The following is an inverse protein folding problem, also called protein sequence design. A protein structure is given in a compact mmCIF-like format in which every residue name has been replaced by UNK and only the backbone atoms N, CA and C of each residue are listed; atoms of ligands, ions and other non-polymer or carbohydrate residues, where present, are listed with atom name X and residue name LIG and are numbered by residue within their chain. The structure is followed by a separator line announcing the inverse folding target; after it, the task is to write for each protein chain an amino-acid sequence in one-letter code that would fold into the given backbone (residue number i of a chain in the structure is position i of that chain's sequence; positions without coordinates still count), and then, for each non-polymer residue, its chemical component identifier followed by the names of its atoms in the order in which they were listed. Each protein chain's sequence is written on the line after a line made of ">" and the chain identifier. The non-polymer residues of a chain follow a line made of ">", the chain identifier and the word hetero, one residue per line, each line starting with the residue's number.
data_IF_896506623668
#
_entry.id   IF_896506623668
#
_cell.length_a   1.000
_cell.length_b   1.000
_cell.length_c   1.000
_cell.angle_alpha   90.00
_cell.angle_beta   90.00
_cell.angle_gamma   90.00
#
_symmetry.space_group_name_H-M   'P 1'
#
loop_
_entity.id
_entity.type
_entity.pdbx_description
1 polymer ?
#
# COMPACT_ATOMS: atom_id res chain seq x y z
N UNK A 1 17.55 -1.43 -1.32
CA UNK A 1 16.30 -1.58 -1.84
C UNK A 1 15.19 -2.69 -0.66
N UNK A 2 15.88 -3.85 -0.44
CA UNK A 2 15.57 -4.67 0.37
C UNK A 2 15.87 -3.71 1.67
N UNK A 3 16.44 -3.65 2.41
CA UNK A 3 16.74 -2.55 3.43
C UNK A 3 15.62 -1.86 3.77
N UNK A 4 15.74 -0.95 2.37
CA UNK A 4 14.91 0.25 2.48
C UNK A 4 12.93 -0.30 2.97
N UNK A 5 12.76 -0.86 2.05
CA UNK A 5 11.49 -1.76 2.21
C UNK A 5 11.39 -2.62 3.34
N UNK A 6 11.94 -3.40 4.34
CA UNK A 6 11.89 -3.71 5.42
C UNK A 6 11.63 -2.46 6.94
N UNK A 7 12.66 -1.33 6.19
CA UNK A 7 12.51 -0.06 7.16
C UNK A 7 11.27 0.52 7.27
N UNK A 8 10.64 0.66 5.79
CA UNK A 8 9.51 1.51 5.56
C UNK A 8 8.34 0.72 6.19
N UNK A 9 8.40 -0.51 6.06
CA UNK A 9 7.41 -1.83 6.49
C UNK A 9 7.56 -1.71 7.90
N UNK A 10 8.37 -1.05 8.63
CA UNK A 10 8.56 -1.59 10.10
C UNK A 10 8.03 -0.31 10.64
N UNK A 11 7.92 0.52 9.92
CA UNK A 11 7.16 2.44 10.14
C UNK A 11 6.45 2.42 10.15
N UNK A 12 5.67 1.30 9.45
CA UNK A 12 3.92 1.12 9.16
C UNK A 12 3.02 0.57 9.92
N UNK A 13 1.81 1.58 9.97
CA UNK A 13 1.02 1.34 10.80
C UNK A 13 0.27 0.10 10.92
N UNK A 14 0.24 -0.77 11.95
CA UNK A 14 -0.50 -2.24 11.81
C UNK A 14 -1.86 -2.38 11.46
N UNK A 15 -2.59 -0.83 11.69
CA UNK A 15 -4.29 -1.21 11.67
C UNK A 15 -5.06 -0.27 10.51
N UNK A 16 -4.07 -0.60 9.07
CA UNK A 16 -4.14 -0.59 7.56
C UNK A 16 -5.22 -0.84 6.75
N UNK A 17 -5.93 -0.02 5.77
CA UNK A 17 -7.14 -1.21 5.03
C UNK A 17 -6.27 -1.44 3.88
N UNK A 18 -5.99 -2.62 4.08
CA UNK A 18 -6.07 -3.20 2.48
C UNK A 18 -6.53 -2.99 1.19
N UNK A 19 -5.92 -3.16 0.05
CA UNK A 19 -6.59 -3.05 -1.40
C UNK A 19 -7.25 -3.93 -1.82
N UNK A 20 -7.42 -3.78 -3.18
CA UNK A 20 -8.37 -5.06 -3.11
C UNK A 20 -7.93 -6.59 -3.14
N UNK A 21 -6.60 -6.88 -3.04
CA UNK A 21 -5.81 -8.44 -2.58
C UNK A 21 -6.01 -8.36 -1.00
N UNK A 22 -6.46 -7.91 -0.12
CA UNK A 22 -7.04 -7.85 1.21
C UNK A 22 -5.67 -7.94 1.84
N UNK A 23 -4.45 -7.92 1.40
CA UNK A 23 -3.28 -8.38 2.28
C UNK A 23 -2.82 -6.98 3.45
N UNK A 24 -2.96 -6.79 4.65
CA UNK A 24 -2.53 -5.26 5.11
C UNK A 24 -1.04 -5.99 5.57
N UNK A 25 -0.64 -4.61 6.15
CA UNK A 25 0.92 -4.73 6.51
C UNK A 25 1.41 -5.99 7.28
N UNK A 26 0.84 -6.36 8.35
CA UNK A 26 1.00 -7.67 8.99
C UNK A 26 1.33 -8.85 8.78
N UNK A 27 0.70 -9.21 6.97
CA UNK A 27 0.84 -9.97 6.81
C UNK A 27 1.93 -9.83 5.45
N UNK A 28 2.01 -8.54 5.12
CA UNK A 28 3.09 -8.40 3.78
C UNK A 28 4.53 -8.39 4.92
N UNK A 29 4.49 -7.97 6.61
CA UNK A 29 5.89 -8.33 7.24
C UNK A 29 6.13 -9.96 7.62
N UNK A 30 4.64 -10.66 7.71
CA UNK A 30 4.99 -12.62 7.52
C UNK A 30 5.53 -12.60 6.06
N UNK A 31 5.15 -12.55 5.20
CA UNK A 31 5.56 -12.67 3.91
C UNK A 31 6.94 -12.36 3.36
N UNK A 32 7.34 -11.50 4.07
CA UNK A 32 9.12 -10.66 4.21
C UNK A 32 9.89 -11.56 4.93
N UNK A 33 8.95 -12.69 5.98
CA UNK A 33 10.33 -13.73 6.49
C UNK A 33 10.58 -14.42 5.33
N UNK A 34 10.12 -14.68 4.30
CA UNK A 34 10.44 -15.78 3.47
C UNK A 34 11.67 -15.14 2.56
N UNK A 35 12.64 -15.62 2.18
CA UNK A 35 13.56 -14.57 1.28
C UNK A 35 13.19 -15.53 -0.33
N UNK A 36 12.10 -16.09 -0.47
CA UNK A 36 11.90 -15.97 -2.30
C UNK A 36 10.61 -14.86 -1.90
N UNK A 37 10.38 -14.09 -1.24
CA UNK A 37 8.89 -13.16 -1.44
C UNK A 37 10.09 -11.76 -1.40
N UNK A 38 11.25 -12.00 -0.64
CA UNK A 38 12.13 -10.96 -0.79
C UNK A 38 12.67 -10.28 -1.94
N UNK A 39 13.10 -11.38 -2.53
CA UNK A 39 13.80 -11.54 -3.84
C UNK A 39 12.84 -10.69 -4.85
N UNK A 40 11.71 -11.53 -4.82
CA UNK A 40 10.68 -11.35 -5.76
C UNK A 40 10.55 -9.37 -5.33
N UNK A 41 9.91 -9.26 -4.17
CA UNK A 41 9.84 -7.54 -3.88
C UNK A 41 10.93 -6.71 -4.34
N UNK A 42 12.05 -7.68 -4.61
CA UNK A 42 13.17 -6.37 -4.89
C UNK A 42 13.00 -5.79 -5.94
N UNK A 43 12.95 -7.26 -6.84
CA UNK A 43 12.78 -7.43 -8.46
C UNK A 43 11.59 -6.37 -8.92
N UNK A 44 10.45 -6.80 -8.21
CA UNK A 44 9.13 -5.89 -8.84
C UNK A 44 9.45 -4.42 -8.33
N UNK A 45 10.31 -4.19 -7.00
CA UNK A 45 10.48 -2.54 -6.51
C UNK A 45 11.65 -2.07 -7.37
N UNK A 46 12.79 -2.45 -7.86
CA UNK A 46 13.53 -2.38 -8.94
C UNK A 46 12.96 -1.52 -10.05
N UNK A 47 11.78 -2.71 -10.60
CA UNK A 47 10.95 -2.43 -12.17
C UNK A 47 10.11 -1.44 -11.93
N UNK A 48 9.21 -0.98 -10.72
CA UNK A 48 8.64 0.02 -10.39
C UNK A 48 9.28 1.38 -10.67
N UNK A 49 10.91 1.31 -10.23
CA UNK A 49 11.94 2.55 -10.04
C UNK A 49 11.61 2.95 -11.74
N UNK A 50 12.17 2.13 -12.76
CA UNK A 50 11.93 2.31 -14.21
C UNK A 50 10.51 2.67 -14.65
N UNK A 51 10.04 2.60 -13.64
CA UNK A 51 8.28 2.99 -14.21
C UNK A 51 7.39 1.55 -14.96
N UNK A 52 7.96 0.39 -14.27
CA UNK A 52 7.56 -0.67 -14.74
C UNK A 52 6.61 -0.93 -13.26
N UNK A 53 5.38 -1.04 -13.32
CA UNK A 53 4.25 -1.17 -12.19
C UNK A 53 3.20 -2.60 -12.77
N UNK A 54 3.42 -3.18 -11.17
CA UNK A 54 2.44 -4.09 -10.94
C UNK A 54 1.11 -3.89 -11.43
N UNK A 55 -0.04 -4.34 -12.56
CA UNK A 55 -1.30 -3.81 -12.84
C UNK A 55 -2.31 -3.89 -11.74
N UNK A 56 -2.03 -4.42 -10.65
CA UNK A 56 -2.56 -4.50 -9.53
C UNK A 56 -2.20 -3.27 -8.48
N UNK A 57 -1.00 -2.66 -8.44
CA UNK A 57 -0.69 -1.18 -8.07
C UNK A 57 -2.05 0.00 -8.60
N UNK A 58 -2.59 -0.50 -10.11
CA UNK A 58 -3.28 0.40 -10.47
C UNK A 58 -4.79 0.47 -10.57
N UNK A 59 -5.11 -0.50 -9.52
CA UNK A 59 -6.81 -0.71 -9.47
C UNK A 59 -6.76 -0.34 -7.51
N UNK A 60 -7.64 0.21 -7.48
CA UNK A 60 -8.33 0.57 -6.11
C UNK A 60 -9.62 0.67 -5.67
N UNK A 61 -10.17 0.15 -4.26
CA UNK A 61 -11.09 0.15 -4.12
C UNK A 61 -11.89 1.69 -3.44
N UNK A 62 -13.04 1.75 -4.22
CA UNK A 62 -13.79 3.33 -4.19
C UNK A 62 -14.52 2.92 -2.85
N UNK A 63 -14.39 3.32 -1.34
CA UNK A 63 -14.95 3.76 -0.04
C UNK A 63 -15.46 5.15 0.08
N UNK A 64 -16.92 4.96 0.47
CA UNK A 64 -16.99 6.77 0.84
C UNK A 64 -17.26 6.68 2.34
N UNK A 65 -16.36 7.41 3.16
CA UNK A 65 -16.72 7.90 4.60
C UNK A 65 -17.57 9.06 4.91
N UNK A 66 -18.47 9.05 5.77
CA UNK A 66 -19.31 9.64 6.09
C UNK A 66 -18.56 10.51 6.94
N UNK A 67 -18.67 12.17 6.42
CA UNK A 67 -18.81 13.18 7.97
C UNK A 67 -19.84 13.65 8.54
N UNK A 68 -19.21 14.24 9.43
CA UNK A 68 -20.29 14.63 10.79
C UNK A 68 -21.69 15.76 9.63
N UNK A 69 -22.87 15.10 10.12
CA UNK A 69 -24.05 16.11 9.02
C UNK A 69 -24.93 15.01 9.08
N UNK A 70 -25.65 15.62 8.04
CA UNK A 70 -27.12 14.68 7.43
C UNK A 70 -26.17 14.15 6.60
N UNK A 71 -26.62 12.30 6.68
CA UNK A 71 -26.27 11.31 5.88
C UNK A 71 -26.46 11.41 4.32
N UNK A 72 -27.91 11.74 4.07
CA UNK A 72 -29.19 11.70 2.96
C UNK A 72 -28.34 12.87 2.10
N UNK A 73 -27.47 14.16 2.29
CA UNK A 73 -26.74 14.84 1.66
C UNK A 73 -25.22 14.17 1.10
N UNK A 74 -24.98 13.98 -0.16
CA UNK A 74 -23.87 13.52 -1.01
C UNK A 74 -22.44 14.45 -0.27
N UNK A 75 -22.75 15.78 -0.17
CA UNK A 75 -21.87 16.62 0.09
C UNK A 75 -20.62 15.91 1.73
N UNK A 76 -21.47 15.37 2.57
CA UNK A 76 -21.52 15.04 3.37
C UNK A 76 -20.60 13.57 3.60
N UNK A 77 -20.32 13.27 2.17
CA UNK A 77 -19.23 12.00 2.00
C UNK A 77 -17.93 12.42 1.46
N UNK A 78 -16.96 11.67 2.02
CA UNK A 78 -15.45 11.71 1.63
C UNK A 78 -15.29 10.40 0.59
N UNK A 79 -14.92 9.99 -0.73
CA UNK A 79 -14.20 9.36 -1.33
C UNK A 79 -12.77 8.92 -1.26
N UNK A 80 -12.81 7.69 -0.66
CA UNK A 80 -11.30 7.43 -0.22
C UNK A 80 -11.01 6.02 -1.14
N UNK A 81 -9.64 6.24 -2.03
CA UNK A 81 -9.32 4.95 -2.56
C UNK A 81 -8.29 4.19 -1.76
N UNK A 82 -8.53 3.13 -2.00
CA UNK A 82 -7.75 1.99 -1.32
C UNK A 82 -7.09 1.30 -2.05
N UNK A 83 -5.46 1.37 -2.11
CA UNK A 83 -4.70 0.95 -2.51
C UNK A 83 -3.83 -0.59 -2.08
N UNK A 84 -2.90 -1.10 -3.02
CA UNK A 84 -2.42 -2.07 -2.34
C UNK A 84 -1.66 -2.10 -0.85
N UNK A 85 -1.59 -2.69 -0.35
CA UNK A 85 -0.27 -2.22 0.79
C UNK A 85 0.91 -2.03 0.18
N UNK A 86 1.37 -3.25 -0.68
CA UNK A 86 2.85 -3.16 -1.55
C UNK A 86 3.39 -2.09 -1.80
N UNK A 87 1.88 -1.52 -2.60
CA UNK A 87 2.24 -0.21 -3.82
C UNK A 87 2.43 0.78 -2.69
N UNK A 88 1.43 0.95 -2.08
CA UNK A 88 1.86 2.02 -0.21
C UNK A 88 3.39 2.16 -0.11
N UNK A 89 3.92 0.73 0.15
CA UNK A 89 4.92 0.27 1.06
C UNK A 89 6.33 1.23 -0.49
N UNK A 90 6.06 0.99 -1.44
CA UNK A 90 6.71 1.30 -2.63
C UNK A 90 6.70 2.92 -2.73
N UNK A 91 5.63 3.41 -2.20
CA UNK A 91 5.35 5.14 -2.36
C UNK A 91 6.44 5.71 -1.31
N UNK A 92 5.88 5.32 -0.11
CA UNK A 92 6.52 5.81 1.21
C UNK A 92 7.85 5.46 1.20
N UNK A 93 8.88 4.35 0.76
CA UNK A 93 9.82 4.27 0.25
C UNK A 93 10.39 5.55 -0.72
N UNK A 94 9.81 5.86 -1.39
CA UNK A 94 9.92 7.21 -2.39
C UNK A 94 10.41 8.12 -1.69
N UNK A 95 9.10 8.45 -0.76
CA UNK A 95 9.11 9.69 -0.06
C UNK A 95 10.60 9.95 1.07
N UNK A 96 10.85 9.14 1.47
CA UNK A 96 12.20 8.20 2.60
C UNK A 96 13.39 9.07 2.07
N UNK A 97 13.37 8.70 1.09
CA UNK A 97 14.56 9.16 0.23
C UNK A 97 14.55 10.40 -0.56
N UNK A 98 13.63 11.64 -0.12
CA UNK A 98 13.46 12.69 -0.66
C UNK A 98 14.02 13.81 0.50
#
# INVERSE_FOLDING_TARGET
>A
ILDDILSVLKATPTNSSPGMDGLPYPLWARLFSHLTVQNLAVQVYNDAMHGVFPPSWLETILVLLSKAGDTTSLRNWRPISLISCDAKLFTKMLTSRL
#
